data_IF_010501775011
#
_entry.id   IF_010501775011
#
_cell.length_a   1.000
_cell.length_b   1.000
_cell.length_c   1.000
_cell.angle_alpha   90.00
_cell.angle_beta   90.00
_cell.angle_gamma   90.00
#
_symmetry.space_group_name_H-M   'P 1'
#
loop_
_entity.id
_entity.type
_entity.pdbx_description
1 polymer ?
#
# COMPACT_ATOMS: atom_id res chain seq x y z
N UNK A 1 -2.50 19.85 -7.26
CA UNK A 1 -2.95 18.62 -7.10
C UNK A 1 -1.06 17.46 -7.02
N UNK A 2 -1.61 17.04 -5.97
CA UNK A 2 -0.40 16.09 -5.49
C UNK A 2 0.28 15.18 -6.30
N UNK A 3 1.45 14.97 -6.99
CA UNK A 3 2.29 14.27 -7.63
C UNK A 3 1.93 12.91 -7.88
N UNK A 4 1.80 11.87 -8.13
CA UNK A 4 1.58 10.52 -8.32
C UNK A 4 2.28 10.26 -7.04
N UNK A 5 3.45 10.30 -7.52
CA UNK A 5 4.71 9.46 -5.86
C UNK A 5 4.66 10.16 -4.89
N UNK A 6 4.27 10.98 -4.44
CA UNK A 6 3.55 12.19 -3.81
C UNK A 6 2.56 11.18 -2.51
N UNK A 7 1.38 10.85 -3.31
CA UNK A 7 0.29 10.41 -2.96
C UNK A 7 0.92 8.88 -2.79
N UNK A 8 1.40 8.19 -3.63
CA UNK A 8 1.83 6.74 -2.97
C UNK A 8 3.23 7.11 -1.92
N UNK A 9 3.58 7.68 -1.63
CA UNK A 9 4.62 7.75 -0.41
C UNK A 9 3.62 7.99 1.18
N UNK A 10 2.92 8.77 0.69
CA UNK A 10 1.59 9.34 1.46
C UNK A 10 0.44 7.87 2.18
N UNK A 11 0.54 7.42 0.84
CA UNK A 11 -0.24 5.48 1.22
C UNK A 11 0.81 4.44 1.75
N UNK A 12 1.78 4.82 1.51
CA UNK A 12 3.05 3.81 2.21
C UNK A 12 3.01 4.36 3.72
N UNK A 13 3.18 5.23 3.80
CA UNK A 13 3.14 5.51 5.51
C UNK A 13 2.12 5.71 6.23
N UNK A 14 1.00 5.72 5.78
CA UNK A 14 -0.28 5.47 6.02
C UNK A 14 -0.66 3.70 6.50
N UNK A 15 -0.09 3.07 5.62
CA UNK A 15 -0.01 1.65 5.61
C UNK A 15 1.23 0.96 7.09
N UNK A 16 1.98 1.70 7.02
CA UNK A 16 3.15 1.80 7.97
C UNK A 16 2.67 1.80 9.67
N UNK A 17 1.97 3.05 9.11
CA UNK A 17 1.23 3.98 10.97
C UNK A 17 0.48 2.24 11.35
N UNK A 18 -0.35 2.11 10.16
CA UNK A 18 -1.75 0.97 10.52
C UNK A 18 -0.80 -0.19 11.34
N UNK A 19 -0.23 -1.02 10.28
CA UNK A 19 0.73 -1.89 10.71
C UNK A 19 1.16 -1.86 12.17
N UNK A 20 1.75 -0.68 12.39
CA UNK A 20 2.75 0.10 13.98
C UNK A 20 1.67 -0.33 15.20
N UNK A 21 0.41 0.34 14.42
CA UNK A 21 -0.97 0.46 15.56
C UNK A 21 -1.74 -0.87 16.06
N UNK A 22 -1.29 -2.12 15.29
CA UNK A 22 -1.21 -3.40 15.56
C UNK A 22 -0.54 -4.03 16.13
N UNK A 23 1.04 -3.57 16.39
CA UNK A 23 2.15 -4.60 16.87
C UNK A 23 2.86 -4.86 15.59
N UNK A 24 2.27 -4.70 14.48
CA UNK A 24 3.53 -5.14 13.08
C UNK A 24 4.09 -4.46 13.05
N UNK A 25 4.45 -3.40 13.26
CA UNK A 25 5.62 -2.39 12.72
C UNK A 25 7.15 -3.43 12.76
N UNK A 26 7.64 -2.61 11.68
CA UNK A 26 9.16 -2.95 10.99
C UNK A 26 9.27 -4.85 11.30
N UNK A 27 8.24 -5.28 11.06
CA UNK A 27 8.12 -6.83 11.25
C UNK A 27 7.72 -7.53 9.43
N UNK A 28 7.76 -8.66 9.34
CA UNK A 28 8.03 -9.27 7.96
C UNK A 28 6.28 -9.49 7.74
N UNK A 29 5.47 -9.37 8.78
CA UNK A 29 4.31 -9.04 8.32
C UNK A 29 3.53 -7.26 7.91
N UNK A 30 4.34 -6.45 8.34
CA UNK A 30 4.66 -5.22 7.56
C UNK A 30 4.89 -4.49 6.26
N UNK A 31 6.25 -5.82 5.81
CA UNK A 31 6.34 -6.05 4.54
C UNK A 31 5.37 -6.95 4.07
N UNK A 32 4.84 -7.62 4.32
CA UNK A 32 3.85 -8.36 3.35
C UNK A 32 2.30 -8.13 3.16
N UNK A 33 2.35 -6.91 4.02
CA UNK A 33 0.14 -6.13 3.93
C UNK A 33 1.14 -5.23 2.95
N UNK A 34 1.95 -4.09 2.80
CA UNK A 34 2.35 -3.14 2.10
C UNK A 34 2.05 -3.59 0.68
N UNK A 35 3.10 -4.42 0.86
CA UNK A 35 3.49 -5.02 -0.95
C UNK A 35 2.13 -6.02 -1.49
N UNK A 36 1.62 -6.62 -1.34
CA UNK A 36 0.10 -7.66 -1.90
C UNK A 36 -1.02 -6.54 -1.60
N UNK A 37 -0.77 -5.28 -0.77
CA UNK A 37 -1.95 -4.04 -1.03
C UNK A 37 -1.64 -3.33 -2.70
N UNK A 38 -0.48 -2.89 -2.55
CA UNK A 38 0.05 -2.64 -4.11
C UNK A 38 0.02 -3.64 -5.07
N UNK A 39 0.51 -4.38 -4.88
CA UNK A 39 0.42 -5.72 -6.31
C UNK A 39 -1.78 -5.78 -6.55
N UNK A 40 -2.23 -6.07 -5.26
CA UNK A 40 -3.92 -5.94 -5.39
C UNK A 40 -4.43 -4.77 -6.17
N UNK A 41 -4.14 -3.76 -5.94
CA UNK A 41 -3.86 -2.16 -6.47
C UNK A 41 -3.46 -2.36 -7.78
N UNK A 42 -2.60 -2.83 -8.16
CA UNK A 42 -1.56 -2.74 -9.72
C UNK A 42 -2.70 -4.04 -10.70
N UNK A 43 -3.16 -5.18 -9.99
CA UNK A 43 -4.06 -5.98 -10.41
C UNK A 43 -5.15 -4.73 -11.05
N UNK A 44 -5.80 -4.63 -9.79
CA UNK A 44 -6.93 -4.14 -9.97
C UNK A 44 -7.33 -3.07 -10.96
N UNK A 45 -6.33 -2.01 -11.37
CA UNK A 45 -6.04 -0.90 -12.00
C UNK A 45 -5.54 -1.35 -13.38
N UNK A 46 -5.01 -2.74 -13.41
CA UNK A 46 -5.00 -3.53 -14.86
C UNK A 46 -6.29 -4.15 -15.86
N UNK A 47 -6.89 -4.64 -14.99
CA UNK A 47 -8.24 -5.53 -14.98
C UNK A 47 -9.27 -4.89 -14.90
N UNK A 48 -9.76 -4.30 -13.74
CA UNK A 48 -10.20 -3.07 -14.26
C UNK A 48 -10.60 -2.18 -15.54
N UNK A 49 -9.77 -2.06 -15.90
CA UNK A 49 -9.75 -0.98 -16.90
C UNK A 49 -9.67 -2.42 -18.64
N UNK A 50 -9.96 -3.52 -18.04
CA UNK A 50 -10.82 -4.29 -18.97
C UNK A 50 -12.08 -4.96 -19.12
N UNK A 51 -12.41 -4.12 -18.85
CA UNK A 51 -14.73 -4.19 -18.54
C UNK A 51 -14.79 -3.02 -18.80
#
# INVERSE_FOLDING_TARGET
MLAIKEKTLQLIDALKATCQSYGMGNDGNEYKIITQVFLYKFLNDKFDAAY
#
